data_IF_241939747833
#
_entry.id   IF_241939747833
#
_cell.length_a   1.000
_cell.length_b   1.000
_cell.length_c   1.000
_cell.angle_alpha   90.00
_cell.angle_beta   90.00
_cell.angle_gamma   90.00
#
_symmetry.space_group_name_H-M   'P 1'
#
loop_
_entity.id
_entity.type
_entity.pdbx_description
1 polymer ?
#
# COMPACT_ATOMS: atom_id res chain seq x y z
N UNK A 1 8.94 16.66 -13.73
CA UNK A 1 7.83 16.53 -14.54
C UNK A 1 7.71 17.49 -15.29
N UNK A 2 7.68 16.74 -16.91
CA UNK A 2 7.70 18.22 -18.19
C UNK A 2 6.14 18.90 -18.22
N UNK A 3 5.38 18.23 -17.77
CA UNK A 3 4.06 18.82 -17.95
C UNK A 3 2.99 19.46 -16.49
N UNK A 4 3.94 19.14 -15.67
CA UNK A 4 2.98 19.80 -14.19
C UNK A 4 1.93 18.97 -13.41
N UNK A 5 2.01 17.60 -14.70
CA UNK A 5 1.15 16.68 -14.33
C UNK A 5 1.39 15.68 -12.83
N UNK A 6 0.51 15.47 -12.05
CA UNK A 6 1.08 14.60 -10.76
C UNK A 6 -0.35 12.97 -10.87
N UNK A 7 0.31 11.82 -10.92
CA UNK A 7 -0.59 10.46 -11.23
C UNK A 7 -0.38 10.05 -9.49
N UNK A 8 -1.69 9.56 -8.78
CA UNK A 8 -1.37 8.95 -8.07
C UNK A 8 -2.51 7.96 -7.68
N UNK A 9 -2.58 6.85 -7.02
CA UNK A 9 -3.03 6.00 -6.42
C UNK A 9 -3.94 6.10 -5.46
N UNK A 10 -5.24 6.00 -5.09
CA UNK A 10 -6.26 5.93 -3.94
C UNK A 10 -7.09 4.78 -3.37
N UNK A 11 -6.59 3.73 -2.37
CA UNK A 11 -7.29 2.84 -2.09
C UNK A 11 -8.12 2.87 -0.36
N UNK A 12 -8.85 3.52 -1.36
CA UNK A 12 -10.34 3.45 -0.64
C UNK A 12 -10.60 2.56 0.17
N UNK A 13 -11.01 2.50 1.45
CA UNK A 13 -11.56 1.97 2.32
C UNK A 13 -12.79 2.48 2.63
N UNK A 14 -14.26 2.37 2.11
CA UNK A 14 -15.65 2.60 2.91
C UNK A 14 -16.48 1.77 2.94
N UNK A 15 -17.78 2.42 3.84
CA UNK A 15 -18.82 1.21 4.11
C UNK A 15 -19.84 2.10 3.22
N UNK A 16 -19.63 0.89 2.28
CA UNK A 16 -20.89 1.18 1.20
C UNK A 16 -22.24 -0.06 0.87
N UNK A 17 -22.65 0.47 -0.13
CA UNK A 17 -23.82 -0.87 -0.11
C UNK A 17 -22.65 -2.19 -0.88
N UNK A 18 -21.94 -1.97 -1.42
CA UNK A 18 -20.99 -3.23 -1.81
C UNK A 18 -20.29 -3.81 -0.69
N UNK A 19 -19.65 -3.06 0.10
CA UNK A 19 -19.04 -3.75 1.44
C UNK A 19 -19.80 -4.04 2.67
N UNK A 20 -20.75 -3.42 2.82
CA UNK A 20 -21.62 -3.82 3.97
C UNK A 20 -21.49 -5.02 4.48
N UNK A 21 -21.70 -6.33 3.79
CA UNK A 21 -22.46 -7.80 4.31
C UNK A 21 -20.74 -8.06 4.06
N UNK A 22 -19.43 -7.50 4.26
CA UNK A 22 -18.13 -8.03 3.58
C UNK A 22 -17.25 -8.33 5.17
N UNK A 23 -17.25 -9.73 5.79
CA UNK A 23 -16.08 -9.69 7.37
C UNK A 23 -15.37 -8.64 7.35
N UNK A 24 -15.28 -7.86 8.80
CA UNK A 24 -14.88 -7.15 9.19
C UNK A 24 -14.77 -6.09 8.75
N UNK A 25 -16.14 -5.65 8.15
CA UNK A 25 -17.07 -4.28 8.27
C UNK A 25 -17.78 -4.05 9.08
N UNK A 26 -18.18 -5.22 9.36
CA UNK A 26 -19.82 -5.65 10.79
C UNK A 26 -19.27 -5.35 11.81
N UNK A 27 -19.41 -4.34 12.33
CA UNK A 27 -19.44 -4.03 13.74
C UNK A 27 -20.92 -3.22 14.46
N UNK A 28 -21.23 -3.12 15.42
CA UNK A 28 -22.16 -2.10 15.53
C UNK A 28 -22.68 -1.49 14.49
N UNK A 29 -23.51 -1.12 13.91
CA UNK A 29 -23.68 -1.23 12.45
C UNK A 29 -23.73 0.48 11.82
N UNK A 30 -24.40 1.72 13.25
CA UNK A 30 -24.38 3.01 13.59
C UNK A 30 -22.89 3.50 13.57
N UNK A 31 -22.22 2.88 14.32
CA UNK A 31 -21.09 3.39 14.56
C UNK A 31 -19.53 2.84 13.32
N UNK A 32 -19.99 1.52 12.66
CA UNK A 32 -19.36 1.53 11.36
C UNK A 32 -19.46 2.23 10.20
N UNK A 33 -20.87 2.87 10.15
CA UNK A 33 -21.20 3.89 9.42
C UNK A 33 -20.41 5.01 8.92
N UNK A 34 -20.74 5.49 10.77
CA UNK A 34 -19.69 6.26 11.12
C UNK A 34 -18.75 6.74 10.53
N UNK A 35 -17.32 5.70 11.15
CA UNK A 35 -16.28 5.46 11.03
C UNK A 35 -16.19 5.41 10.00
N UNK A 36 -16.84 4.60 8.73
CA UNK A 36 -15.98 4.07 7.49
C UNK A 36 -16.90 4.87 6.22
N UNK A 37 -17.61 6.14 7.07
CA UNK A 37 -18.22 6.96 5.85
C UNK A 37 -17.64 7.13 4.84
N UNK A 38 -18.09 7.11 3.59
CA UNK A 38 -17.12 7.56 2.20
C UNK A 38 -17.24 8.82 1.94
N UNK A 39 -17.16 10.07 2.83
CA UNK A 39 -17.08 11.27 2.89
C UNK A 39 -15.94 11.60 3.51
N UNK A 40 -14.98 10.51 4.18
CA UNK A 40 -13.76 10.17 5.15
C UNK A 40 -12.75 10.13 3.94
N UNK A 41 -13.13 9.93 2.56
CA UNK A 41 -11.88 9.58 1.75
C UNK A 41 -11.72 10.85 0.66
N UNK A 42 -12.68 11.52 0.61
CA UNK A 42 -12.97 13.11 -0.06
C UNK A 42 -11.95 13.78 0.34
N UNK A 43 -11.42 14.49 1.66
CA UNK A 43 -9.93 14.94 2.24
C UNK A 43 -8.86 15.07 1.43
N UNK A 44 -8.93 13.34 1.32
CA UNK A 44 -7.71 12.80 0.61
C UNK A 44 -7.18 13.48 -0.83
N UNK A 45 -8.00 13.06 -1.33
CA UNK A 45 -8.40 13.19 -2.89
C UNK A 45 -8.63 15.13 -3.29
N UNK A 46 -9.01 15.70 -2.26
CA UNK A 46 -9.48 17.09 -2.99
C UNK A 46 -7.86 17.39 -2.23
N UNK A 47 -7.18 17.41 -1.36
CA UNK A 47 -6.18 17.55 -1.00
C UNK A 47 -4.85 17.54 -2.13
N UNK A 48 -4.75 16.05 -2.66
CA UNK A 48 -4.08 15.69 -4.03
C UNK A 48 -4.04 17.20 -5.44
N UNK A 49 -5.52 17.65 -5.30
CA UNK A 49 -6.04 18.45 -6.31
C UNK A 49 -5.19 20.04 -5.92
N UNK A 50 -4.58 19.83 -4.46
CA UNK A 50 -4.38 21.47 -4.40
C UNK A 50 -3.11 21.42 -5.05
N UNK A 51 -2.33 22.89 -5.23
CA UNK A 51 -1.07 23.40 -5.46
C UNK A 51 0.05 22.81 -4.79
N UNK A 52 -0.69 22.81 -3.31
CA UNK A 52 0.67 22.22 -2.49
C UNK A 52 1.03 20.70 -2.45
N UNK A 53 -0.07 19.57 -3.18
CA UNK A 53 0.18 18.81 -3.73
C UNK A 53 1.13 18.54 -5.01
N UNK A 54 1.76 19.41 -5.42
CA UNK A 54 2.30 19.16 -6.97
C UNK A 54 3.56 18.83 -7.28
N UNK A 55 3.74 18.27 -5.84
CA UNK A 55 5.37 17.36 -5.70
C UNK A 55 4.78 15.83 -5.34
N UNK A 56 3.66 15.50 -5.54
CA UNK A 56 3.46 14.17 -4.88
C UNK A 56 2.44 13.31 -6.40
N UNK A 57 3.60 12.51 -6.57
CA UNK A 57 3.25 11.51 -8.11
C UNK A 57 3.80 10.27 -7.26
N UNK A 58 3.16 9.77 -8.11
CA UNK A 58 3.86 8.17 -8.15
C UNK A 58 3.89 7.58 -7.08
N UNK A 59 2.63 8.37 -6.03
CA UNK A 59 2.22 6.98 -4.67
C UNK A 59 0.82 7.02 -4.63
N UNK A 60 0.98 5.95 -3.32
CA UNK A 60 -0.25 4.84 -3.23
C UNK A 60 -0.73 5.35 -1.79
N UNK A 61 -1.66 5.95 -1.72
CA UNK A 61 -2.86 6.23 -1.01
C UNK A 61 -3.73 4.89 -0.31
N UNK A 62 -3.55 4.45 1.01
CA UNK A 62 -4.93 4.02 1.63
C UNK A 62 -5.43 4.80 2.23
N UNK A 63 -6.91 5.06 2.41
CA UNK A 63 -7.92 5.71 2.93
C UNK A 63 -8.85 5.14 3.73
N UNK A 64 -9.02 4.75 4.83
CA UNK A 64 -10.12 4.21 5.68
C UNK A 64 -10.48 4.81 6.70
N UNK A 65 -11.81 5.45 7.24
CA UNK A 65 -11.89 6.61 7.85
C UNK A 65 -11.28 7.77 8.11
N UNK A 66 -10.92 7.89 9.13
CA UNK A 66 -9.59 8.60 9.26
C UNK A 66 -8.17 8.59 9.38
N UNK A 67 -8.25 7.07 8.82
CA UNK A 67 -6.32 7.11 8.53
C UNK A 67 -6.48 7.33 7.30
N UNK A 68 -4.85 7.74 7.10
CA UNK A 68 -4.21 7.66 5.56
C UNK A 68 -3.03 7.05 5.80
N UNK A 69 -2.81 5.95 4.94
CA UNK A 69 -1.93 5.48 4.97
C UNK A 69 -1.06 5.63 3.33
N UNK A 70 0.59 5.81 3.84
CA UNK A 70 1.16 5.88 2.86
C UNK A 70 1.98 4.18 2.32
N UNK A 71 1.22 3.73 1.30
CA UNK A 71 2.21 2.57 0.81
C UNK A 71 3.86 2.96 -0.22
N UNK A 72 4.51 2.23 0.32
CA UNK A 72 6.25 2.33 0.03
C UNK A 72 6.62 1.03 -0.37
N UNK A 73 7.29 1.06 -1.77
CA UNK A 73 7.64 -0.40 -2.28
C UNK A 73 9.18 -0.15 -1.69
N UNK A 74 9.15 -1.33 -1.20
CA UNK A 74 10.87 -1.28 -0.16
C UNK A 74 11.82 -2.02 -1.38
N UNK A 75 13.15 -2.13 -1.60
CA UNK A 75 13.90 -3.11 -2.45
C UNK A 75 15.36 -3.21 -1.54
N UNK A 76 15.06 -4.86 -1.14
CA UNK A 76 15.95 -5.30 -0.16
C UNK A 76 16.78 -6.04 -1.81
N UNK A 77 18.17 -5.60 -1.46
CA UNK A 77 18.99 -6.86 -1.76
C UNK A 77 19.20 -7.87 -1.45
N UNK A 78 18.51 -9.73 -1.54
CA UNK A 78 18.47 -10.69 -1.04
C UNK A 78 19.68 -11.66 -1.15
N UNK A 79 19.89 -11.64 -2.49
CA UNK A 79 21.49 -12.30 -2.65
C UNK A 79 22.02 -11.43 -3.87
N UNK A 80 22.86 -11.81 -3.87
CA UNK A 80 23.81 -11.23 -4.95
C UNK A 80 25.29 -11.92 -5.08
N UNK A 81 25.45 -12.03 -6.76
CA UNK A 81 26.75 -12.63 -6.88
C UNK A 81 27.66 -12.07 -8.00
N UNK A 82 28.67 -11.95 -8.06
CA UNK A 82 29.70 -10.81 -8.63
C UNK A 82 29.34 -11.78 -10.30
N UNK A 83 28.76 -10.35 -11.07
CA UNK A 83 28.28 -10.06 -12.27
C UNK A 83 29.29 -11.16 -13.26
N UNK A 84 30.48 -11.15 -13.20
CA UNK A 84 31.39 -11.62 -14.02
C UNK A 84 31.32 -13.40 -13.97
N UNK A 85 31.12 -14.02 -12.17
CA UNK A 85 30.87 -15.21 -11.54
C UNK A 85 29.51 -16.04 -12.96
N UNK A 86 29.73 -17.03 -12.91
CA UNK A 86 28.81 -17.35 -13.63
C UNK A 86 27.13 -17.84 -12.74
N UNK A 87 26.01 -17.67 -13.77
CA UNK A 87 24.55 -17.69 -13.20
C UNK A 87 24.59 -18.47 -12.04
N UNK A 88 23.75 -18.05 -10.79
CA UNK A 88 23.17 -19.06 -10.19
C UNK A 88 22.58 -20.47 -10.81
N UNK A 89 23.18 -21.54 -9.81
CA UNK A 89 22.48 -22.70 -9.61
C UNK A 89 21.23 -22.62 -8.89
N UNK A 90 20.41 -24.06 -9.10
CA UNK A 90 19.22 -23.84 -8.07
C UNK A 90 19.60 -23.88 -6.92
N UNK A 91 20.38 -24.58 -7.07
CA UNK A 91 21.28 -24.98 -4.95
C UNK A 91 21.55 -23.61 -4.31
N UNK A 92 22.45 -23.34 -5.26
CA UNK A 92 23.17 -22.02 -4.74
C UNK A 92 22.03 -20.98 -4.37
N UNK A 93 21.01 -20.58 -5.42
CA UNK A 93 19.91 -19.65 -5.03
C UNK A 93 19.21 -19.87 -3.79
N UNK A 94 18.87 -21.65 -3.65
CA UNK A 94 17.84 -21.84 -2.68
C UNK A 94 18.79 -21.51 -1.20
N UNK A 95 19.95 -22.00 -1.04
CA UNK A 95 20.90 -21.44 -0.16
C UNK A 95 20.86 -20.55 0.48
N UNK A 96 20.74 -19.25 -0.55
CA UNK A 96 21.02 -17.97 0.05
C UNK A 96 19.32 -17.63 0.10
N UNK A 97 18.39 -18.22 -0.43
CA UNK A 97 17.22 -17.43 0.03
C UNK A 97 16.72 -17.94 1.50
N UNK A 98 17.40 -19.50 1.81
CA UNK A 98 16.72 -19.71 2.88
C UNK A 98 17.66 -18.86 4.01
N UNK A 99 18.80 -18.62 4.03
CA UNK A 99 19.65 -17.38 4.68
C UNK A 99 18.73 -15.93 4.85
N UNK A 100 18.04 -16.03 3.74
CA UNK A 100 17.62 -14.19 4.03
C UNK A 100 16.42 -14.63 4.53
N UNK A 101 15.34 -15.43 4.11
CA UNK A 101 13.76 -15.40 4.69
C UNK A 101 13.77 -15.28 6.12
N UNK A 102 14.52 -14.97 7.12
CA UNK A 102 14.09 -14.54 8.80
C UNK A 102 14.13 -12.97 8.27
N UNK A 103 14.62 -12.40 7.42
CA UNK A 103 15.09 -10.59 7.37
C UNK A 103 13.38 -10.59 6.51
N UNK A 104 13.20 -11.13 5.88
CA UNK A 104 12.34 -10.68 4.62
C UNK A 104 11.09 -9.80 5.44
N UNK A 105 10.78 -9.08 5.05
CA UNK A 105 9.45 -8.00 6.18
C UNK A 105 8.22 -9.19 5.67
N UNK A 106 7.65 -8.53 7.03
CA UNK A 106 6.34 -9.18 6.89
C UNK A 106 5.25 -8.90 6.07
N UNK A 107 4.54 -10.09 5.84
CA UNK A 107 3.60 -10.38 4.85
C UNK A 107 2.44 -8.82 5.17
N UNK A 108 1.59 -7.78 4.94
CA UNK A 108 1.01 -6.60 5.12
C UNK A 108 -0.49 -7.73 5.42
N UNK A 109 -1.27 -7.85 6.33
CA UNK A 109 -2.92 -8.23 6.36
C UNK A 109 -3.54 -7.10 6.19
N UNK A 110 -4.56 -7.68 4.93
CA UNK A 110 -5.81 -6.03 4.77
C UNK A 110 -5.93 -5.40 5.44
N UNK A 111 -6.30 -5.75 6.33
CA UNK A 111 -6.76 -4.71 7.87
C UNK A 111 -5.66 -3.67 8.38
N UNK A 112 -4.41 -4.04 7.81
CA UNK A 112 -2.83 -3.68 8.31
C UNK A 112 -2.79 -2.17 7.51
N UNK A 113 -3.69 -2.29 6.24
CA UNK A 113 -3.33 -0.91 5.41
C UNK A 113 -4.14 0.24 6.00
#
# INVERSE_FOLDING_TARGET
MKYGITVNVLAPGALSRMTEDLPGFAGNEEEAKERMAPNKVSPTVAWLCTPEAANVTGRQFCVSGNRVSLLSWQVDTIAEKDSIEPEWTVDEIGEAMEKSMESWPKLLKPMEV
#
